data_IF_971213847329
#
_entry.id   IF_971213847329
#
_cell.length_a   1.000
_cell.length_b   1.000
_cell.length_c   1.000
_cell.angle_alpha   90.00
_cell.angle_beta   90.00
_cell.angle_gamma   90.00
#
_symmetry.space_group_name_H-M   'P 1'
#
loop_
_entity.id
_entity.type
_entity.pdbx_description
1 polymer ?
#
# COMPACT_ATOMS: atom_id res chain seq x y z
N UNK A 1 -9.89 -11.68 10.28
CA UNK A 1 -9.85 -11.43 9.33
C UNK A 1 -9.51 -9.65 9.43
N UNK A 2 -8.54 -9.41 9.27
CA UNK A 2 -8.21 -7.84 9.21
C UNK A 2 -8.92 -7.46 8.26
N UNK A 3 -9.19 -5.68 8.48
CA UNK A 3 -9.87 -4.91 7.46
C UNK A 3 -8.97 -3.98 6.59
N UNK A 4 -8.79 -3.85 5.66
CA UNK A 4 -8.58 -2.72 5.28
C UNK A 4 -9.42 -1.40 4.76
N UNK A 5 -9.18 -0.11 5.18
CA UNK A 5 -9.88 0.94 5.46
C UNK A 5 -9.20 1.95 3.94
N UNK A 6 -9.36 2.09 2.98
CA UNK A 6 -9.29 3.12 2.05
C UNK A 6 -10.42 4.10 2.00
N UNK A 7 -9.25 5.14 2.62
CA UNK A 7 -9.76 6.32 3.94
C UNK A 7 -10.41 7.47 2.32
N UNK A 8 -9.61 7.78 1.70
CA UNK A 8 -10.29 8.64 0.35
C UNK A 8 -11.36 7.98 -0.61
N UNK A 9 -11.31 6.67 -0.69
CA UNK A 9 -11.76 5.99 -1.73
C UNK A 9 -13.74 5.68 -0.93
N UNK A 10 -13.66 5.39 0.79
CA UNK A 10 -14.69 4.98 1.85
C UNK A 10 -14.76 3.54 1.27
N UNK A 11 -13.89 3.14 0.92
CA UNK A 11 -14.03 1.49 0.60
C UNK A 11 -13.36 0.83 2.05
N UNK A 12 -14.49 -0.08 2.41
CA UNK A 12 -13.61 -1.48 2.79
C UNK A 12 -13.79 -2.74 2.57
N UNK A 13 -12.59 -3.25 2.87
CA UNK A 13 -12.19 -4.52 2.66
C UNK A 13 -11.64 -5.65 3.61
N UNK A 14 -12.52 -6.76 4.03
CA UNK A 14 -11.55 -7.68 4.57
C UNK A 14 -10.88 -8.57 3.63
N UNK A 15 -9.78 -9.38 4.48
CA UNK A 15 -8.98 -9.44 3.70
C UNK A 15 -7.85 -10.97 5.28
N UNK A 16 -7.65 -12.17 4.27
CA UNK A 16 -7.10 -12.62 5.20
C UNK A 16 -5.69 -12.04 5.50
N UNK A 17 -5.19 -12.27 6.70
CA UNK A 17 -3.81 -12.15 7.50
C UNK A 17 -2.74 -12.54 6.67
N UNK A 18 -1.56 -11.48 5.98
CA UNK A 18 -0.65 -11.33 5.15
C UNK A 18 -0.62 -10.48 4.05
N UNK A 19 -1.69 -10.93 3.85
CA UNK A 19 -2.38 -10.46 2.14
C UNK A 19 -1.75 -8.77 1.86
N UNK A 20 -1.27 -8.78 0.88
CA UNK A 20 -0.80 -6.99 0.27
C UNK A 20 -2.06 -6.44 0.30
N UNK A 21 -1.76 -5.18 0.41
CA UNK A 21 -2.84 -3.77 0.21
C UNK A 21 -2.97 -3.67 -1.19
N UNK A 22 -2.01 -4.14 -2.36
CA UNK A 22 -2.20 -3.58 -3.18
C UNK A 22 -3.34 -4.88 -4.16
N UNK A 23 -3.63 -6.17 -3.83
CA UNK A 23 -4.22 -6.60 -4.52
C UNK A 23 -6.18 -6.70 -4.33
N UNK A 24 -6.07 -6.48 -3.26
CA UNK A 24 -7.27 -5.75 -2.43
C UNK A 24 -8.17 -4.22 -3.14
N UNK A 25 -6.85 -3.30 -3.40
CA UNK A 25 -7.43 -2.20 -3.83
C UNK A 25 -7.44 -2.85 -5.08
N UNK A 26 -6.92 -3.47 -6.22
CA UNK A 26 -7.27 -2.89 -7.36
C UNK A 26 -8.82 -3.65 -7.57
N UNK A 27 -8.78 -4.87 -6.52
CA UNK A 27 -9.92 -5.37 -7.37
C UNK A 27 -11.37 -4.71 -6.45
N UNK A 28 -11.29 -3.87 -6.11
CA UNK A 28 -12.03 -2.65 -5.67
C UNK A 28 -12.39 -1.60 -6.44
N UNK A 29 -11.15 -1.21 -7.30
CA UNK A 29 -10.98 -0.20 -8.32
C UNK A 29 -10.72 1.31 -7.16
N UNK A 30 -9.50 0.70 -6.46
CA UNK A 30 -9.30 1.74 -5.58
C UNK A 30 -7.70 2.10 -6.32
N UNK A 31 -7.33 3.20 -6.17
CA UNK A 31 -6.04 3.70 -7.16
C UNK A 31 -4.87 3.94 -6.59
N UNK A 32 -4.16 2.57 -6.55
CA UNK A 32 -2.69 2.48 -6.00
C UNK A 32 -1.30 3.40 -6.87
N UNK A 33 -2.47 2.82 -8.07
CA UNK A 33 -0.94 4.05 -9.20
C UNK A 33 -1.67 4.64 -9.79
N UNK A 34 -0.40 5.69 -9.66
CA UNK A 34 -0.75 7.65 -10.43
C UNK A 34 -0.16 7.43 -12.43
N UNK A 35 -1.20 7.69 -12.43
CA UNK A 35 -0.99 8.02 -14.04
C UNK A 35 -0.50 7.04 -15.01
N UNK A 36 0.75 7.07 -15.79
CA UNK A 36 0.98 6.29 -16.35
C UNK A 36 1.43 4.79 -16.14
N UNK A 37 1.68 4.91 -14.41
CA UNK A 37 2.01 3.59 -13.70
C UNK A 37 0.61 2.50 -13.72
N UNK A 38 -0.72 3.23 -13.73
CA UNK A 38 -1.70 2.13 -13.99
C UNK A 38 -1.57 1.46 -14.61
N UNK A 39 -0.70 1.04 -16.04
CA UNK A 39 -0.51 0.24 -17.26
C UNK A 39 1.35 -0.20 -17.24
N UNK A 40 1.77 0.74 -16.67
CA UNK A 40 3.22 0.33 -17.04
C UNK A 40 4.17 0.16 -15.67
N UNK A 41 2.85 -0.32 -14.48
CA UNK A 41 3.72 -0.83 -13.02
C UNK A 41 4.33 -2.59 -13.27
N UNK A 42 5.06 -2.96 -11.94
CA UNK A 42 6.17 -4.27 -11.95
C UNK A 42 5.06 -5.36 -11.39
N UNK A 43 3.72 -5.30 -11.61
CA UNK A 43 2.82 -6.01 -10.84
C UNK A 43 2.82 -6.53 -9.95
N UNK A 44 3.90 -5.50 -8.78
CA UNK A 44 3.80 -5.92 -7.58
C UNK A 44 4.87 -6.31 -7.31
N UNK A 45 5.87 -7.07 -8.16
CA UNK A 45 7.19 -7.64 -7.29
C UNK A 45 8.19 -6.23 -6.76
N UNK A 46 7.54 -5.23 -6.44
CA UNK A 46 8.92 -4.29 -5.70
C UNK A 46 9.50 -3.38 -6.44
N UNK A 47 9.87 -3.33 -7.98
CA UNK A 47 10.78 -3.16 -8.80
C UNK A 47 10.30 -1.73 -9.20
N UNK A 48 9.37 -1.21 -9.39
CA UNK A 48 9.32 0.11 -10.11
C UNK A 48 8.83 1.45 -8.85
N UNK A 49 8.45 0.71 -7.39
CA UNK A 49 8.31 1.69 -6.34
C UNK A 49 7.24 2.92 -6.83
N UNK A 50 6.07 2.46 -7.61
CA UNK A 50 4.94 3.67 -8.21
C UNK A 50 3.71 2.87 -7.23
N UNK A 51 3.46 2.21 -6.40
CA UNK A 51 2.55 2.04 -5.57
C UNK A 51 2.22 2.88 -4.61
N UNK A 52 2.69 4.23 -4.34
CA UNK A 52 3.38 4.55 -3.20
C UNK A 52 1.97 4.56 -1.96
N UNK A 53 1.25 4.69 -0.70
CA UNK A 53 0.28 4.82 0.23
C UNK A 53 0.85 5.02 1.30
N UNK A 54 0.06 5.53 1.99
CA UNK A 54 0.51 5.94 3.64
C UNK A 54 -0.31 4.65 4.24
N UNK A 55 0.30 3.82 5.04
CA UNK A 55 -0.64 3.08 5.56
C UNK A 55 -0.50 3.14 7.68
N UNK A 56 -1.66 3.07 8.31
CA UNK A 56 -1.04 2.81 9.84
C UNK A 56 -2.33 2.20 10.66
N UNK A 57 -2.19 1.88 11.40
CA UNK A 57 -1.19 2.04 12.62
C UNK A 57 -0.35 0.69 11.30
N UNK A 58 1.66 1.28 11.74
CA UNK A 58 2.43 0.01 11.10
C UNK A 58 2.46 -0.89 11.97
N UNK A 59 2.16 -0.92 13.46
CA UNK A 59 2.48 -2.54 13.81
C UNK A 59 1.47 -3.27 13.40
N UNK A 60 0.68 -3.06 12.80
CA UNK A 60 -0.31 -3.60 12.02
C UNK A 60 0.16 -4.48 10.58
N UNK A 61 1.11 -3.98 10.29
CA UNK A 61 2.00 -4.68 9.07
C UNK A 61 3.33 -5.10 9.43
N UNK A 62 4.03 -6.23 8.35
CA UNK A 62 5.04 -6.26 8.22
C UNK A 62 6.01 -5.55 8.27
N UNK A 63 7.60 -5.69 8.89
CA UNK A 63 8.51 -4.69 8.73
C UNK A 63 8.77 -4.20 7.44
N UNK A 64 9.09 -3.45 6.83
CA UNK A 64 9.31 -2.40 5.96
C UNK A 64 10.52 -3.92 5.32
N UNK A 65 10.52 -3.63 3.81
CA UNK A 65 10.99 -4.40 2.97
C UNK A 65 12.05 -4.48 2.66
N UNK A 66 13.30 -5.05 2.18
CA UNK A 66 14.44 -3.92 1.33
C UNK A 66 14.04 -3.08 0.07
N UNK A 67 13.53 -3.35 -0.26
CA UNK A 67 12.53 -2.20 -1.66
C UNK A 67 12.45 -1.08 -1.13
N UNK A 68 11.33 -1.39 -0.11
CA UNK A 68 10.68 0.16 0.62
C UNK A 68 11.59 1.14 0.98
N UNK A 69 12.52 0.38 1.86
CA UNK A 69 13.70 1.41 2.25
C UNK A 69 14.28 1.81 1.36
N UNK A 70 14.73 1.08 0.01
CA UNK A 70 15.44 1.73 -1.20
C UNK A 70 14.40 2.95 -1.67
N UNK A 71 13.13 2.54 -2.55
CA UNK A 71 12.29 3.35 -2.92
C UNK A 71 11.78 4.43 -2.25
N UNK A 72 11.25 4.39 -0.80
CA UNK A 72 10.72 5.24 -0.30
C UNK A 72 11.74 6.01 0.77
N UNK A 73 12.92 5.68 0.73
CA UNK A 73 14.05 6.72 1.71
C UNK A 73 13.50 8.00 1.74
N UNK A 74 13.52 8.96 0.27
CA UNK A 74 12.73 10.55 0.66
C UNK A 74 11.49 10.73 0.99
N UNK A 75 10.38 9.49 1.11
CA UNK A 75 8.87 9.98 0.72
C UNK A 75 9.06 9.83 2.78
N UNK A 76 9.83 9.03 3.29
CA UNK A 76 9.62 8.31 4.55
C UNK A 76 10.21 9.35 5.64
N UNK A 77 11.19 10.28 5.06
CA UNK A 77 11.55 11.46 5.73
C UNK A 77 10.69 12.27 6.04
N UNK A 78 9.24 12.66 4.94
CA UNK A 78 8.20 13.61 4.68
C UNK A 78 6.96 12.90 5.86
N UNK A 79 7.14 11.49 5.49
CA UNK A 79 5.93 10.77 6.40
C UNK A 79 6.25 9.02 6.81
N UNK A 80 6.34 8.83 7.86
CA UNK A 80 6.89 7.47 8.41
C UNK A 80 6.18 6.39 8.28
N UNK A 81 4.92 6.69 7.97
CA UNK A 81 3.70 5.56 7.32
C UNK A 81 3.73 5.42 5.84
N UNK A 82 4.93 6.24 5.18
CA UNK A 82 4.59 5.80 3.43
C UNK A 82 5.26 4.47 3.53
N UNK A 83 4.65 3.04 2.81
CA UNK A 83 4.61 1.81 2.30
C UNK A 83 4.53 1.80 0.48
N UNK A 84 5.00 0.92 0.23
CA UNK A 84 4.70 0.19 -0.96
C UNK A 84 3.43 -0.76 -1.27
N UNK A 85 2.07 -0.60 -1.76
CA UNK A 85 1.14 -1.58 -1.71
C UNK A 85 1.18 -2.80 -1.98
N UNK A 86 2.39 -3.37 -3.05
CA UNK A 86 2.62 -4.78 -3.32
C UNK A 86 3.72 -5.07 -1.77
N UNK A 87 4.03 -4.45 -1.21
CA UNK A 87 5.54 -4.84 -0.14
C UNK A 87 4.65 -5.28 1.41
N UNK A 88 3.47 -4.07 1.50
CA UNK A 88 3.37 -4.23 2.84
C UNK A 88 1.85 -5.15 2.89
N UNK A 89 2.06 -6.18 4.08
CA UNK A 89 1.54 -7.46 4.35
C UNK A 89 0.70 -6.59 5.48
N UNK A 90 -0.61 -6.79 5.38
CA UNK A 90 -1.76 -6.76 6.73
C UNK A 90 -1.78 -7.77 7.79
N UNK A 91 -1.59 -7.17 9.17
CA UNK A 91 -1.46 -8.45 9.98
C UNK A 91 -2.52 -8.14 11.17
N UNK A 92 -3.01 -6.71 10.65
CA UNK A 92 -4.30 -6.53 11.99
C UNK A 92 -5.00 -5.05 10.98
N UNK A 93 -6.37 -4.76 11.38
CA UNK A 93 -6.59 -3.48 10.54
C UNK A 93 -5.97 -2.62 10.42
N UNK A 94 -5.84 -2.11 9.36
CA UNK A 94 -5.15 -1.22 9.05
C UNK A 94 -6.14 0.12 7.97
N UNK A 95 -5.84 1.10 8.31
CA UNK A 95 -5.88 2.35 7.50
C UNK A 95 -5.12 3.15 6.28
N UNK A 96 -5.41 2.88 5.23
CA UNK A 96 -4.52 3.30 4.09
C UNK A 96 -5.12 4.54 2.87
N UNK A 97 -3.97 5.63 3.07
CA UNK A 97 -4.01 6.70 2.48
C UNK A 97 -3.18 6.54 0.90
N UNK A 98 -4.32 6.27 -0.02
CA UNK A 98 -3.60 6.52 -1.41
C UNK A 98 -3.24 7.92 -1.99
N UNK A 99 -2.74 7.94 -2.69
CA UNK A 99 -1.41 9.16 -3.20
C UNK A 99 -2.28 9.88 -4.22
N UNK A 100 -3.41 9.37 -5.07
CA UNK A 100 -3.49 9.60 -6.13
C UNK A 100 -5.46 9.45 -6.08
N UNK A 101 -6.11 10.83 -6.96
CA UNK A 101 -7.58 10.15 -7.32
C UNK A 101 -7.76 9.55 -8.68
#
# INVERSE_FOLDING_TARGET
MPTITFVRENVQVEVPVGDSVRYPALENDVPVYCGMWKYANCHGNGLCGTDRVAVSPSSNTNPLTFMEKFWLRGDRKKNPNMRLACQVEVLGNVNVDTQCS
#
